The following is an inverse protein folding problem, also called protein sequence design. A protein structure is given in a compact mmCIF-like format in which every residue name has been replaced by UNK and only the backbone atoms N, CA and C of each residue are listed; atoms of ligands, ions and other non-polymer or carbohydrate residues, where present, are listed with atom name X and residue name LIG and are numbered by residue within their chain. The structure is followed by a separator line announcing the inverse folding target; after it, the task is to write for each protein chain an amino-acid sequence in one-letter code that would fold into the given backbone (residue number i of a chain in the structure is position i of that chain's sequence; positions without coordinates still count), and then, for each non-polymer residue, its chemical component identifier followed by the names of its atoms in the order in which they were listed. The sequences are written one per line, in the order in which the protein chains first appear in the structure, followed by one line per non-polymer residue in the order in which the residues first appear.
data_IF_261924358972
#
_entry.id   IF_261924358972
#
_cell.length_a   1.000
_cell.length_b   1.000
_cell.length_c   1.000
_cell.angle_alpha   90.00
_cell.angle_beta   90.00
_cell.angle_gamma   90.00
#
_symmetry.space_group_name_H-M   'P 1'
#
loop_
_entity.id
_entity.type
_entity.pdbx_description
1 polymer ?
#
# COMPACT_ATOMS: atom_id res chain seq x y z
N UNK A 1 45.98 7.78 -0.99
CA UNK A 1 45.21 8.96 -1.46
C UNK A 1 44.49 7.80 -0.60
N UNK A 2 43.15 8.62 0.66
CA UNK A 2 42.22 7.58 1.19
C UNK A 2 41.00 8.45 0.82
N UNK A 3 40.47 7.32 0.10
CA UNK A 3 39.22 7.50 -0.77
C UNK A 3 37.95 7.71 0.00
N UNK A 4 37.81 9.35 0.67
CA UNK A 4 36.47 9.39 1.46
C UNK A 4 35.35 8.21 1.27
N UNK A 5 35.16 7.42 2.31
CA UNK A 5 33.63 6.88 2.42
C UNK A 5 32.44 7.43 1.91
N UNK A 6 32.43 8.69 2.13
CA UNK A 6 31.41 10.09 1.41
C UNK A 6 31.47 9.64 0.27
N UNK A 7 32.75 9.70 -0.77
CA UNK A 7 32.51 9.85 -2.34
C UNK A 7 32.13 8.00 -2.71
N UNK A 8 32.19 6.79 -1.99
CA UNK A 8 32.16 5.70 -2.63
C UNK A 8 30.43 5.34 -2.37
N UNK A 9 30.09 6.24 -1.29
CA UNK A 9 28.36 6.17 -0.77
C UNK A 9 27.72 6.87 -2.25
N UNK A 10 28.55 8.48 -2.77
CA UNK A 10 27.66 8.97 -3.51
C UNK A 10 28.24 8.39 -4.70
N UNK A 11 29.08 7.50 -5.56
CA UNK A 11 28.95 6.96 -6.63
C UNK A 11 28.32 5.86 -6.77
N UNK A 12 27.61 5.22 -5.39
CA UNK A 12 26.98 3.72 -5.89
C UNK A 12 24.78 4.39 -5.60
N UNK A 13 24.46 5.78 -5.64
CA UNK A 13 23.77 6.40 -5.96
C UNK A 13 23.14 6.75 -7.23
N UNK A 14 23.70 6.96 -8.17
CA UNK A 14 23.91 7.37 -9.26
C UNK A 14 23.61 6.86 -10.51
N UNK A 15 23.60 5.57 -10.40
CA UNK A 15 23.64 4.39 -11.59
C UNK A 15 22.17 3.46 -11.68
N UNK A 16 21.08 4.18 -12.06
CA UNK A 16 20.34 4.22 -12.11
C UNK A 16 19.39 3.19 -13.74
N UNK A 17 18.67 2.00 -12.83
CA UNK A 17 18.09 1.52 -14.21
C UNK A 17 16.61 0.75 -13.67
N UNK A 18 15.42 1.25 -13.40
CA UNK A 18 14.72 1.45 -13.83
C UNK A 18 13.88 0.42 -14.37
N UNK A 19 12.34 0.29 -13.53
CA UNK A 19 10.91 -0.43 -13.94
C UNK A 19 10.94 -1.74 -14.74
N UNK A 20 10.47 -2.58 -14.11
CA UNK A 20 9.27 -3.06 -13.51
C UNK A 20 9.49 -3.64 -11.96
N UNK A 21 10.59 -3.74 -11.58
CA UNK A 21 10.66 -4.58 -9.52
C UNK A 21 12.03 -4.51 -9.55
N UNK A 22 12.71 -3.31 -8.40
CA UNK A 22 13.88 -4.34 -7.84
C UNK A 22 14.15 -4.07 -6.60
N UNK A 23 13.73 -2.65 -5.78
CA UNK A 23 12.98 -2.08 -4.51
C UNK A 23 11.68 -1.67 -4.36
N UNK A 24 10.71 -2.58 -3.88
CA UNK A 24 9.74 -2.34 -2.91
C UNK A 24 10.17 -1.68 -1.46
N UNK A 25 9.30 -0.51 -1.30
CA UNK A 25 9.72 0.27 0.14
C UNK A 25 9.93 -0.42 1.07
N UNK A 26 9.79 -1.57 1.19
CA UNK A 26 10.09 -2.41 2.12
C UNK A 26 11.47 -2.88 1.48
N UNK A 27 12.58 -2.88 0.87
CA UNK A 27 13.81 -3.78 0.63
C UNK A 27 14.55 -2.63 1.27
N UNK A 28 14.27 -1.13 0.21
CA UNK A 28 14.69 0.41 0.87
C UNK A 28 15.28 0.13 2.15
N UNK A 29 13.40 0.26 2.96
CA UNK A 29 13.44 0.36 4.44
C UNK A 29 14.25 -1.06 5.00
N UNK A 30 14.06 -2.32 4.96
CA UNK A 30 14.77 -2.88 5.48
C UNK A 30 15.96 -2.85 4.84
N UNK A 31 16.88 -2.24 4.27
CA UNK A 31 18.06 -2.50 4.04
C UNK A 31 18.88 -1.13 5.09
N UNK A 32 17.63 0.13 4.55
CA UNK A 32 18.38 1.23 5.47
C UNK A 32 18.24 1.23 6.69
N UNK A 33 17.31 0.48 7.30
CA UNK A 33 16.71 0.34 8.57
C UNK A 33 17.89 -0.46 9.13
N UNK A 34 18.58 -1.29 8.63
CA UNK A 34 19.79 -2.24 9.42
C UNK A 34 20.62 -1.95 9.22
N UNK A 35 21.17 -1.17 8.32
CA UNK A 35 22.80 -0.77 7.93
C UNK A 35 23.48 -1.85 7.10
N UNK A 36 22.76 -2.55 6.60
CA UNK A 36 23.04 -3.75 5.52
C UNK A 36 23.79 -4.03 4.03
N UNK A 37 24.63 -5.16 4.19
CA UNK A 37 25.24 -5.44 2.71
C UNK A 37 24.02 -7.00 2.26
N UNK A 38 23.31 -6.40 1.08
CA UNK A 38 22.82 -7.35 0.58
C UNK A 38 23.68 -8.38 -0.43
N UNK A 39 23.28 -10.13 -0.37
CA UNK A 39 24.80 -10.71 -1.24
C UNK A 39 23.76 -11.42 -1.55
N UNK A 40 24.02 -11.77 -3.41
CA UNK A 40 23.28 -12.24 -4.66
C UNK A 40 24.15 -14.07 -4.57
N UNK A 41 23.68 -14.48 -4.78
CA UNK A 41 24.05 -16.05 -5.13
C UNK A 41 23.71 -15.93 -6.67
N UNK A 42 24.72 -16.84 -7.25
CA UNK A 42 25.15 -16.93 -8.85
C UNK A 42 23.65 -17.55 -10.04
N UNK A 43 22.70 -18.13 -8.70
CA UNK A 43 21.21 -18.43 -9.36
C UNK A 43 20.27 -17.36 -9.40
N UNK A 44 20.55 -16.23 -8.85
CA UNK A 44 19.43 -15.07 -9.19
C UNK A 44 17.91 -14.99 -8.33
N UNK A 45 18.20 -16.15 -7.15
CA UNK A 45 16.79 -16.52 -6.59
C UNK A 45 16.84 -16.12 -4.97
N UNK A 46 18.30 -15.64 -4.27
CA UNK A 46 17.88 -15.72 -2.94
C UNK A 46 18.93 -14.19 -2.40
N UNK A 47 18.59 -13.11 -1.78
CA UNK A 47 19.31 -12.13 -1.23
C UNK A 47 19.65 -12.40 -0.09
N UNK A 48 20.87 -12.06 0.70
CA UNK A 48 20.97 -12.41 2.16
C UNK A 48 21.42 -11.18 2.61
N UNK A 49 20.43 -10.50 3.94
CA UNK A 49 20.85 -9.68 4.40
C UNK A 49 22.27 -9.93 6.12
N UNK A 50 22.95 -8.94 5.89
CA UNK A 50 24.11 -9.51 7.59
C UNK A 50 23.95 -8.04 8.02
N UNK A 51 24.14 -8.07 9.16
CA UNK A 51 24.43 -6.86 9.69
C UNK A 51 24.58 -7.04 11.46
N UNK A 52 24.69 -5.83 12.31
CA UNK A 52 24.77 -5.97 13.25
C UNK A 52 23.89 -5.25 14.25
N UNK A 53 23.03 -4.53 14.11
CA UNK A 53 21.98 -3.67 14.23
C UNK A 53 21.03 -4.59 15.42
N UNK A 54 20.50 -4.38 16.03
CA UNK A 54 18.95 -4.71 17.26
C UNK A 54 18.28 -4.81 16.03
N UNK A 55 17.76 -6.20 15.88
CA UNK A 55 16.39 -6.34 14.67
C UNK A 55 15.20 -6.24 15.66
N UNK A 56 13.82 -6.02 15.12
CA UNK A 56 12.79 -6.03 15.80
C UNK A 56 12.18 -7.44 15.81
N UNK A 57 11.28 -6.94 16.79
CA UNK A 57 10.66 -8.50 17.05
C UNK A 57 10.43 -9.54 16.00
N UNK A 58 9.81 -8.78 14.65
CA UNK A 58 9.35 -9.35 13.82
C UNK A 58 10.56 -9.90 12.95
N UNK A 59 11.84 -9.30 13.05
CA UNK A 59 12.78 -9.56 12.25
C UNK A 59 13.67 -10.77 12.95
N UNK A 60 13.10 -10.72 14.32
CA UNK A 60 13.54 -11.65 14.99
C UNK A 60 13.28 -13.30 14.79
N UNK A 61 12.62 -13.04 14.63
CA UNK A 61 11.24 -14.76 14.29
C UNK A 61 11.61 -14.74 13.06
N UNK A 62 12.39 -14.25 11.92
CA UNK A 62 12.99 -14.95 10.83
C UNK A 62 13.87 -15.03 10.44
N UNK A 63 14.81 -15.01 12.02
CA UNK A 63 16.57 -15.42 11.53
C UNK A 63 16.29 -16.95 11.64
N UNK A 64 17.29 -16.60 10.81
CA UNK A 64 17.71 -18.30 10.25
C UNK A 64 18.66 -18.60 11.40
N UNK A 65 18.44 -19.96 12.26
CA UNK A 65 19.36 -20.22 13.09
C UNK A 65 19.88 -21.36 12.64
N UNK A 66 21.23 -21.17 12.97
CA UNK A 66 22.55 -22.26 12.60
C UNK A 66 22.65 -23.33 13.34
N UNK A 67 22.79 -24.76 12.97
CA UNK A 67 23.27 -25.70 13.98
C UNK A 67 24.96 -25.19 14.39
N UNK A 68 25.41 -25.04 13.55
CA UNK A 68 27.36 -24.72 13.49
C UNK A 68 27.47 -23.83 12.62
N UNK A 69 28.66 -23.46 13.09
CA UNK A 69 29.76 -22.65 12.34
C UNK A 69 30.19 -23.11 10.77
N UNK A 70 30.17 -24.67 10.48
CA UNK A 70 30.66 -24.86 9.05
C UNK A 70 29.22 -24.98 8.10
N UNK A 71 28.16 -25.44 9.15
CA UNK A 71 26.63 -24.83 8.06
C UNK A 71 26.49 -23.37 7.62
N UNK A 72 27.32 -22.68 8.21
CA UNK A 72 27.31 -21.03 7.69
C UNK A 72 28.84 -20.88 6.40
N UNK A 73 29.67 -21.16 7.23
CA UNK A 73 31.00 -21.13 5.99
C UNK A 73 30.64 -21.83 4.44
N UNK A 74 29.41 -22.70 4.85
CA UNK A 74 29.17 -23.94 3.44
C UNK A 74 28.08 -22.51 2.27
N UNK A 75 27.31 -22.36 3.23
CA UNK A 75 25.95 -21.19 2.76
C UNK A 75 27.19 -19.93 2.58
N UNK A 76 28.22 -19.31 2.90
CA UNK A 76 28.95 -18.17 2.45
C UNK A 76 29.68 -18.51 1.42
N UNK A 77 30.41 -19.84 1.24
CA UNK A 77 31.57 -20.06 0.55
C UNK A 77 31.24 -19.45 -1.12
N UNK A 78 29.88 -19.37 -1.84
CA UNK A 78 29.89 -18.87 -2.91
C UNK A 78 30.00 -18.02 -3.23
N UNK A 79 29.36 -16.87 -1.99
CA UNK A 79 30.10 -15.52 -1.63
C UNK A 79 31.30 -14.85 -1.47
N UNK A 80 31.98 -15.44 -1.49
CA UNK A 80 33.83 -15.15 -1.47
C UNK A 80 34.28 -15.27 -2.77
N UNK A 81 33.53 -15.83 -3.67
CA UNK A 81 33.67 -15.61 -5.54
C UNK A 81 33.29 -14.49 -5.91
N UNK A 82 32.81 -13.46 -5.76
CA UNK A 82 32.46 -12.08 -5.84
C UNK A 82 33.87 -10.92 -4.70
N UNK A 83 33.83 -10.40 -5.47
CA UNK A 83 35.06 -8.50 -4.43
C UNK A 83 33.69 -8.20 -4.18
N UNK A 84 32.55 -7.55 -4.56
CA UNK A 84 31.86 -6.90 -3.59
C UNK A 84 31.04 -7.31 -2.57
N UNK A 85 30.79 -8.53 -2.24
CA UNK A 85 30.52 -9.47 -1.37
C UNK A 85 31.38 -10.07 -0.48
N UNK A 86 32.78 -10.17 -0.53
CA UNK A 86 33.65 -10.01 0.04
C UNK A 86 34.14 -9.05 1.09
N UNK A 87 34.33 -7.97 0.47
CA UNK A 87 34.38 -6.29 0.80
C UNK A 87 33.47 -6.21 1.74
N UNK A 88 31.83 -6.41 1.73
CA UNK A 88 30.76 -6.11 2.50
C UNK A 88 30.94 -7.28 3.95
N UNK A 89 31.12 -8.45 3.60
CA UNK A 89 31.53 -9.29 4.82
C UNK A 89 32.77 -8.93 5.16
N UNK A 90 33.95 -8.49 4.70
CA UNK A 90 35.12 -8.35 5.57
C UNK A 90 34.84 -6.74 6.19
N UNK A 91 34.14 -5.95 6.15
CA UNK A 91 33.80 -5.02 6.64
C UNK A 91 32.91 -5.04 7.53
N UNK A 92 32.07 -5.72 7.87
CA UNK A 92 31.10 -6.05 8.80
C UNK A 92 31.80 -6.70 9.87
N UNK A 93 32.41 -7.65 9.90
CA UNK A 93 33.72 -8.61 10.33
C UNK A 93 34.70 -7.21 11.12
N UNK A 94 34.83 -6.98 10.65
CA UNK A 94 35.70 -5.51 11.37
C UNK A 94 35.42 -4.66 12.18
N UNK A 95 33.80 -3.89 11.98
CA UNK A 95 33.17 -3.49 12.77
C UNK A 95 33.08 -3.97 14.21
N UNK A 96 32.56 -5.48 13.85
CA UNK A 96 32.60 -6.23 15.47
C UNK A 96 33.64 -6.97 15.80
N UNK A 97 35.06 -7.29 14.98
CA UNK A 97 35.54 -8.12 15.59
C UNK A 97 36.59 -6.48 16.83
N UNK A 98 36.54 -5.45 16.57
CA UNK A 98 37.13 -4.36 17.41
C UNK A 98 38.31 -4.12 16.41
N UNK A 99 39.52 -2.92 16.77
CA UNK A 99 41.06 -3.16 16.15
C UNK A 99 42.13 -3.88 16.84
N UNK A 100 42.25 -4.97 15.90
CA UNK A 100 43.00 -5.95 16.11
C UNK A 100 42.95 -7.32 15.14
N UNK A 101 42.01 -7.42 15.11
CA UNK A 101 41.23 -8.94 13.93
C UNK A 101 41.07 -8.21 12.89
N UNK A 102 42.07 -8.11 12.19
CA UNK A 102 41.87 -7.82 10.53
C UNK A 102 41.89 -8.96 9.84
N UNK A 103 40.67 -9.72 9.26
CA UNK A 103 41.01 -10.83 8.21
C UNK A 103 41.60 -10.54 6.94
N UNK A 104 42.79 -11.26 6.92
CA UNK A 104 43.20 -11.08 5.81
C UNK A 104 43.57 -11.97 4.42
N UNK A 105 42.45 -12.61 4.18
CA UNK A 105 41.82 -12.99 3.21
C UNK A 105 40.38 -13.66 3.14
N UNK A 106 39.67 -13.95 2.14
CA UNK A 106 38.87 -14.33 1.91
C UNK A 106 38.23 -15.76 2.93
N UNK A 107 38.84 -16.87 3.15
CA UNK A 107 38.64 -17.35 4.45
C UNK A 107 38.83 -17.47 5.38
N UNK A 108 38.93 -16.74 5.99
CA UNK A 108 39.39 -15.62 7.21
C UNK A 108 37.98 -15.03 7.44
N UNK A 109 37.59 -14.17 6.62
CA UNK A 109 36.18 -13.19 6.62
C UNK A 109 35.29 -14.11 6.91
N UNK A 110 35.16 -15.26 5.89
CA UNK A 110 34.20 -16.50 6.18
C UNK A 110 34.29 -16.77 7.98
N UNK A 111 35.28 -17.41 8.09
CA UNK A 111 35.70 -18.14 9.52
C UNK A 111 35.02 -17.04 10.18
N UNK A 112 35.96 -15.74 10.05
CA UNK A 112 35.04 -15.11 11.38
C UNK A 112 33.65 -14.03 11.36
N UNK A 113 33.36 -14.35 10.33
CA UNK A 113 31.43 -13.75 10.25
C UNK A 113 30.86 -15.37 10.27
N UNK A 114 31.30 -16.58 9.94
CA UNK A 114 30.49 -17.29 10.65
C UNK A 114 30.24 -17.52 12.13
N UNK A 115 31.49 -17.39 12.88
CA UNK A 115 31.83 -17.34 14.22
C UNK A 115 30.91 -16.26 14.77
N UNK A 116 30.65 -14.95 14.14
CA UNK A 116 30.37 -13.70 14.69
C UNK A 116 28.68 -14.12 14.55
N UNK A 117 27.90 -14.67 13.35
CA UNK A 117 26.80 -15.16 13.36
C UNK A 117 26.32 -16.44 13.98
N UNK A 118 26.91 -17.29 14.41
CA UNK A 118 26.93 -18.26 15.34
C UNK A 118 26.83 -17.68 16.93
N UNK A 119 27.82 -16.89 17.04
CA UNK A 119 27.29 -15.98 18.84
C UNK A 119 26.52 -14.99 18.78
N UNK A 120 25.63 -14.79 17.40
CA UNK A 120 24.49 -14.05 17.68
C UNK A 120 25.02 -12.21 17.52
N UNK A 121 26.21 -11.89 17.03
CA UNK A 121 26.63 -10.81 17.04
C UNK A 121 26.38 -10.27 15.55
N UNK A 122 26.09 -10.62 14.35
CA UNK A 122 25.36 -10.69 13.35
C UNK A 122 24.53 -11.93 13.22
N UNK A 123 23.43 -11.14 12.41
CA UNK A 123 22.01 -11.93 11.90
C UNK A 123 22.41 -12.53 10.53
N UNK A 124 21.75 -13.24 10.00
CA UNK A 124 21.58 -14.12 8.43
C UNK A 124 20.27 -14.29 8.30
N UNK A 125 19.33 -12.92 7.50
CA UNK A 125 17.76 -13.46 6.93
C UNK A 125 18.23 -13.89 5.38
N UNK A 126 17.97 -15.01 4.99
CA UNK A 126 17.26 -15.89 3.89
C UNK A 126 16.43 -14.57 3.19
N UNK A 127 15.90 -13.55 2.75
CA UNK A 127 15.00 -12.84 1.71
C UNK A 127 15.43 -13.48 0.29
N UNK A 128 13.98 -13.99 0.14
CA UNK A 128 13.47 -14.14 -1.27
C UNK A 128 13.24 -12.96 -2.22
N UNK A 129 14.08 -12.76 -2.82
CA UNK A 129 13.92 -11.82 -4.03
C UNK A 129 12.61 -10.58 -4.60
N UNK A 130 11.79 -11.57 -4.12
CA UNK A 130 10.27 -11.02 -3.88
C UNK A 130 9.91 -11.69 -2.54
N UNK A 131 9.29 -10.61 -1.62
CA UNK A 131 8.33 -11.43 -0.74
C UNK A 131 7.34 -10.91 -1.86
N UNK A 132 6.27 -12.13 -1.91
CA UNK A 132 4.85 -11.99 -2.88
C UNK A 132 4.23 -11.06 -2.34
N UNK A 133 3.51 -9.87 -3.02
CA UNK A 133 2.63 -8.61 -2.62
C UNK A 133 1.50 -10.00 -2.04
N UNK A 134 1.13 -10.02 -0.77
CA UNK A 134 -0.02 -10.91 -0.95
C UNK A 134 -1.18 -9.78 -1.31
N UNK A 135 -1.35 -9.30 -2.54
CA UNK A 135 -2.67 -9.19 -2.79
C UNK A 135 -3.74 -10.58 -2.79
N UNK A 136 -4.48 -10.00 -1.99
CA UNK A 136 -5.71 -10.77 -1.83
C UNK A 136 -7.08 -10.50 -2.07
N UNK A 137 -7.94 -10.38 -1.71
CA UNK A 137 -9.60 -9.51 -2.13
C UNK A 137 -10.44 -9.65 -1.04
N UNK A 138 -10.99 -8.68 -1.00
CA UNK A 138 -12.06 -8.43 0.62
C UNK A 138 -12.84 -9.72 0.07
N UNK A 139 -13.34 -10.40 1.45
CA UNK A 139 -14.53 -11.89 1.29
C UNK A 139 -15.46 -11.48 0.59
N UNK A 140 -16.25 -12.01 -0.24
CA UNK A 140 -17.38 -11.66 -0.43
C UNK A 140 -18.28 -11.09 0.54
N UNK A 141 -18.74 -12.78 1.87
CA UNK A 141 -19.39 -12.41 2.86
C UNK A 141 -19.34 -10.93 3.36
N UNK A 142 -18.16 -10.07 3.36
CA UNK A 142 -17.96 -8.68 3.95
C UNK A 142 -19.02 -7.79 3.40
N UNK A 143 -18.76 -7.81 2.03
CA UNK A 143 -19.54 -7.02 1.09
C UNK A 143 -20.88 -7.16 1.15
N UNK A 144 -21.79 -8.79 1.48
CA UNK A 144 -22.72 -8.92 1.23
C UNK A 144 -23.54 -8.55 3.31
N UNK A 145 -22.56 -8.79 3.74
CA UNK A 145 -22.90 -8.04 5.27
C UNK A 145 -23.16 -6.42 4.99
N UNK A 146 -22.32 -5.87 4.52
CA UNK A 146 -22.28 -4.39 4.13
C UNK A 146 -23.80 -3.83 3.29
N UNK A 147 -24.24 -4.52 2.53
CA UNK A 147 -25.48 -4.29 1.56
C UNK A 147 -26.34 -4.99 2.63
N UNK A 148 -26.17 -5.87 3.31
CA UNK A 148 -27.57 -6.03 4.30
C UNK A 148 -27.38 -5.24 5.48
N UNK A 149 -26.58 -4.30 5.96
CA UNK A 149 -26.80 -3.60 6.79
C UNK A 149 -27.05 -1.98 6.92
N UNK A 150 -26.89 -1.79 5.61
CA UNK A 150 -27.24 -0.64 4.92
C UNK A 150 -28.52 -0.66 3.82
N UNK A 151 -29.29 -1.99 3.99
CA UNK A 151 -30.58 -2.23 3.24
C UNK A 151 -30.20 -1.78 1.55
N UNK A 152 -28.86 -1.90 0.69
CA UNK A 152 -28.33 -1.91 -0.23
C UNK A 152 -28.08 -2.58 -1.30
N UNK A 153 -28.12 -2.60 -2.46
CA UNK A 153 -27.87 -3.31 -3.62
C UNK A 153 -26.52 -3.13 -4.25
N UNK A 154 -25.43 -3.09 -3.47
CA UNK A 154 -24.15 -2.65 -4.13
C UNK A 154 -23.53 -3.71 -5.20
N UNK A 155 -23.13 -3.67 -6.58
CA UNK A 155 -22.61 -4.76 -6.86
C UNK A 155 -20.52 -4.46 -6.79
N UNK A 156 -20.41 -4.97 -5.28
CA UNK A 156 -19.20 -4.72 -5.38
C UNK A 156 -17.75 -6.06 -6.47
N UNK A 157 -18.85 -7.27 -6.99
CA UNK A 157 -17.96 -7.87 -8.01
C UNK A 157 -17.19 -6.61 -9.16
N UNK A 158 -18.40 -5.31 -9.65
CA UNK A 158 -18.36 -4.76 -10.75
C UNK A 158 -17.34 -3.30 -9.91
N UNK A 159 -17.21 -3.17 -8.88
CA UNK A 159 -16.15 -2.34 -8.08
C UNK A 159 -14.84 -2.81 -7.87
N UNK A 160 -14.19 -4.30 -7.59
CA UNK A 160 -13.39 -5.00 -7.52
C UNK A 160 -12.55 -4.90 -9.00
N UNK A 161 -13.07 -4.75 -10.23
CA UNK A 161 -12.37 -4.56 -11.49
C UNK A 161 -11.96 -3.57 -11.39
N UNK A 162 -11.55 -2.39 -10.73
CA UNK A 162 -11.39 -0.68 -10.50
C UNK A 162 -10.18 -0.93 -9.66
N UNK A 163 -10.32 -1.79 -8.10
CA UNK A 163 -9.66 -1.86 -7.23
C UNK A 163 -8.00 -2.48 -7.19
N UNK A 164 -7.36 -1.96 -6.98
CA UNK A 164 -5.64 -2.93 -7.01
C UNK A 164 -5.58 -3.99 -6.21
N UNK A 165 -6.88 -4.56 -5.63
CA UNK A 165 -6.61 -5.64 -4.84
C UNK A 165 -6.78 -5.56 -3.40
N UNK A 166 -6.91 -6.33 -2.33
CA UNK A 166 -6.79 -6.23 -0.95
C UNK A 166 -5.09 -5.99 -0.85
N UNK A 167 -4.65 -4.98 -0.25
CA UNK A 167 -3.01 -5.75 -0.02
C UNK A 167 -2.35 -5.74 1.84
N UNK A 168 -2.06 -6.60 2.42
CA UNK A 168 -1.97 -7.49 3.48
C UNK A 168 -0.63 -6.16 4.04
N UNK A 169 -0.33 -5.51 3.45
CA UNK A 169 0.88 -4.28 3.64
C UNK A 169 0.79 -3.38 3.47
N UNK A 170 1.20 -2.18 4.60
CA UNK A 170 1.63 -0.79 4.39
C UNK A 170 2.24 -0.67 2.95
N UNK A 171 1.52 0.38 2.08
CA UNK A 171 1.73 0.72 0.83
C UNK A 171 2.22 2.13 0.58
N UNK A 172 2.67 2.72 -0.11
CA UNK A 172 2.41 4.17 -0.50
C UNK A 172 2.76 4.15 -2.15
N UNK A 173 1.40 4.97 -2.21
CA UNK A 173 1.35 4.94 -3.87
C UNK A 173 2.12 5.92 -4.46
N UNK A 174 3.04 5.62 -6.02
CA UNK A 174 4.41 6.36 -6.44
C UNK A 174 3.60 6.37 -8.15
N UNK A 175 3.62 8.08 -8.15
CA UNK A 175 3.27 8.43 -9.48
C UNK A 175 5.02 7.92 -10.35
N UNK A 176 4.44 7.71 -11.93
CA UNK A 176 5.13 7.61 -12.64
C UNK A 176 6.77 8.50 -12.98
N UNK A 177 6.47 9.92 -12.04
CA UNK A 177 7.63 10.70 -12.02
C UNK A 177 8.46 10.17 -10.36
N UNK A 178 8.35 9.16 -10.46
CA UNK A 178 8.89 8.25 -8.87
C UNK A 178 8.71 9.28 -7.71
N UNK A 179 7.66 10.17 -7.31
CA UNK A 179 7.36 10.62 -6.51
C UNK A 179 5.72 10.47 -5.83
N UNK A 180 5.53 10.47 -4.13
CA UNK A 180 4.85 10.10 -3.78
C UNK A 180 3.28 10.88 -4.92
N UNK A 181 2.43 9.88 -5.30
CA UNK A 181 0.82 10.27 -6.09
C UNK A 181 0.52 11.09 -5.24
N UNK A 182 -0.16 12.37 -5.71
CA UNK A 182 -0.80 13.28 -5.21
C UNK A 182 -0.46 13.23 -3.75
N UNK A 183 -1.11 13.20 -2.98
CA UNK A 183 -0.96 13.71 -1.54
C UNK A 183 -1.73 12.52 -0.36
N UNK A 184 -1.11 11.44 -0.89
CA UNK A 184 -0.89 9.97 -0.37
C UNK A 184 -0.13 9.57 0.90
N UNK A 185 -0.72 9.13 1.77
CA UNK A 185 0.00 8.67 2.67
C UNK A 185 0.02 6.99 2.71
N UNK A 186 0.45 6.42 4.29
CA UNK A 186 0.30 5.01 4.34
C UNK A 186 -0.75 4.43 3.73
N UNK A 187 -0.68 3.00 3.40
CA UNK A 187 -1.92 2.97 2.80
C UNK A 187 -2.05 1.33 3.29
N UNK A 188 -3.17 0.87 3.35
CA UNK A 188 -2.85 -0.73 3.78
C UNK A 188 -4.83 -1.24 2.72
N UNK A 189 -5.16 -2.56 3.18
CA UNK A 189 -6.33 -2.98 2.62
C UNK A 189 -6.63 -2.80 1.11
N UNK A 190 -8.10 -2.16 0.88
CA UNK A 190 -8.32 -1.73 -0.59
C UNK A 190 -8.31 -0.82 -0.60
N UNK A 191 -6.88 0.30 -0.42
CA UNK A 191 -6.83 1.55 -0.97
C UNK A 191 -7.14 1.77 0.01
N UNK A 192 -7.10 2.11 1.64
CA UNK A 192 -7.54 2.90 2.43
C UNK A 192 -6.37 3.38 3.14
N UNK A 193 -6.36 4.69 2.84
CA UNK A 193 -5.12 5.64 2.96
C UNK A 193 -5.56 6.58 4.56
N UNK A 194 -4.47 5.96 5.31
CA UNK A 194 -3.98 5.94 6.72
C UNK A 194 -3.92 7.36 6.71
N UNK A 195 -3.11 7.86 6.31
CA UNK A 195 -2.15 9.27 6.26
C UNK A 195 -3.27 10.39 6.50
N UNK A 196 -4.43 10.31 5.26
CA UNK A 196 -5.62 10.87 5.70
C UNK A 196 -6.64 11.10 6.22
N UNK A 197 -6.67 9.84 7.56
CA UNK A 197 -7.17 9.92 8.12
C UNK A 197 -6.90 10.46 9.62
N UNK A 198 -7.38 10.90 10.77
CA UNK A 198 -7.03 11.03 11.95
C UNK A 198 -7.22 10.32 12.71
N UNK A 199 -6.86 9.65 14.23
CA UNK A 199 -6.53 8.53 14.94
C UNK A 199 -7.90 8.50 15.69
N UNK A 200 -9.01 9.69 15.57
CA UNK A 200 -10.19 9.92 16.15
C UNK A 200 -10.95 9.15 14.99
N UNK A 201 -10.94 9.64 13.82
CA UNK A 201 -11.63 9.26 12.59
C UNK A 201 -11.19 7.63 12.49
N UNK A 202 -10.10 7.01 12.55
CA UNK A 202 -10.16 5.57 12.69
C UNK A 202 -10.90 4.45 13.64
N UNK A 203 -10.93 5.82 14.52
CA UNK A 203 -11.76 4.54 15.72
C UNK A 203 -13.23 5.46 15.80
N UNK A 204 -13.84 6.53 15.27
CA UNK A 204 -15.50 6.27 14.75
C UNK A 204 -15.89 5.73 13.87
N UNK A 205 -14.98 5.15 12.57
CA UNK A 205 -14.92 4.73 11.76
C UNK A 205 -15.07 2.83 12.53
N UNK A 206 -15.15 2.49 13.22
CA UNK A 206 -15.15 1.16 14.12
C UNK A 206 -14.56 0.04 13.78
N UNK A 207 -13.13 0.66 13.44
CA UNK A 207 -12.25 -0.16 13.50
C UNK A 207 -11.56 -1.19 14.68
N UNK A 208 -11.30 -2.60 14.26
CA UNK A 208 -10.39 -3.02 15.25
C UNK A 208 -9.63 -2.80 15.84
N UNK A 209 -9.38 -2.00 17.77
CA UNK A 209 -8.00 -1.86 18.41
C UNK A 209 -6.89 -2.26 17.94
N UNK A 210 -6.59 -3.24 17.53
CA UNK A 210 -5.52 -4.34 17.18
C UNK A 210 -4.99 -3.56 15.62
N UNK A 211 -6.23 -3.20 14.75
CA UNK A 211 -5.67 -2.53 13.45
C UNK A 211 -5.83 -1.16 13.74
N UNK A 212 -6.05 -0.62 14.68
CA UNK A 212 -5.73 0.83 14.84
C UNK A 212 -4.41 1.15 15.44
N UNK A 213 -3.76 0.54 16.70
CA UNK A 213 -2.84 0.00 16.99
C UNK A 213 -1.17 -0.02 16.19
N UNK A 214 -1.44 -0.52 15.01
CA UNK A 214 -0.77 -0.72 13.79
C UNK A 214 -0.69 0.28 12.94
N UNK A 215 -1.87 0.97 13.01
CA UNK A 215 -1.82 1.99 12.00
C UNK A 215 -1.60 3.35 12.25
N UNK A 216 -1.86 3.74 13.73
CA UNK A 216 -1.60 5.18 14.21
C UNK A 216 -0.94 5.89 14.24
N UNK A 217 0.38 5.21 14.41
CA UNK A 217 1.59 5.66 13.76
C UNK A 217 1.88 6.56 12.12
N UNK A 218 1.10 6.39 11.75
CA UNK A 218 0.93 6.83 10.24
C UNK A 218 -0.30 7.62 9.99
N UNK A 219 -1.18 7.48 11.03
CA UNK A 219 -2.22 8.85 11.09
C UNK A 219 -2.29 10.04 10.67
N UNK A 220 -2.89 10.81 9.61
CA UNK A 220 -2.41 12.14 9.07
C UNK A 220 -1.41 12.31 8.70
N UNK A 221 -0.12 11.66 7.85
CA UNK A 221 0.77 12.24 7.69
C UNK A 221 0.65 11.68 6.13
N UNK A 222 1.01 12.92 5.71
CA UNK A 222 0.48 12.97 3.99
C UNK A 222 2.34 12.59 3.44
N UNK A 223 2.76 11.68 2.30
CA UNK A 223 4.21 11.93 1.94
C UNK A 223 3.95 12.68 0.52
N UNK A 224 3.88 13.74 0.60
CA UNK A 224 3.46 14.50 -1.08
C UNK A 224 4.74 15.28 -0.91
N UNK A 225 5.25 15.04 -2.20
CA UNK A 225 6.49 15.26 -2.75
C UNK A 225 7.62 14.48 -2.92
N UNK A 226 6.97 13.72 -1.55
CA UNK A 226 8.65 12.54 -1.05
C UNK A 226 9.25 11.75 -2.21
N UNK A 227 10.03 11.57 -2.31
CA UNK A 227 10.83 10.30 -3.14
C UNK A 227 10.78 9.01 -2.22
N UNK A 228 10.70 7.74 -3.33
CA UNK A 228 10.66 6.36 -2.66
C UNK A 228 11.70 6.58 -1.11
N UNK A 229 13.08 6.85 -1.18
CA UNK A 229 13.90 6.84 -0.25
C UNK A 229 13.68 7.79 1.23
N UNK A 230 13.19 8.88 0.81
CA UNK A 230 12.58 9.55 1.73
C UNK A 230 11.01 8.94 2.70
N UNK A 231 10.34 7.80 1.98
CA UNK A 231 9.72 7.76 2.94
C UNK A 231 9.83 6.68 3.39
N UNK A 232 10.93 5.76 2.56
CA UNK A 232 11.69 4.93 3.80
C UNK A 232 12.15 5.10 4.49
N UNK A 233 13.13 5.80 4.79
CA UNK A 233 13.70 6.41 5.91
C UNK A 233 12.45 6.76 6.86
N UNK A 234 11.40 8.34 6.64
CA UNK A 234 10.57 7.86 7.37
C UNK A 234 9.96 6.68 7.90
N UNK A 235 9.29 5.90 7.61
CA UNK A 235 8.68 4.81 8.16
C UNK A 235 9.61 3.89 8.90
N UNK A 236 10.87 4.18 8.57
CA UNK A 236 12.15 3.32 9.68
C UNK A 236 12.02 4.08 10.95
N UNK A 237 11.98 5.67 10.66
CA UNK A 237 12.19 6.28 12.01
C UNK A 237 11.28 6.21 12.85
N UNK A 238 9.33 6.19 12.55
CA UNK A 238 8.78 6.38 13.19
C UNK A 238 7.86 4.99 13.38
N UNK A 239 7.92 3.93 12.96
CA UNK A 239 6.89 2.34 13.38
C UNK A 239 7.48 1.43 12.47
N UNK A 240 7.23 -0.06 12.74
CA UNK A 240 7.45 -0.82 11.77
C UNK A 240 6.19 -0.70 10.77
N UNK A 241 6.36 -0.99 9.35
CA UNK A 241 5.39 -0.91 8.60
C UNK A 241 4.13 -2.19 9.00
N UNK A 242 2.97 -1.48 8.65
CA UNK A 242 1.67 -2.34 8.93
C UNK A 242 1.72 -3.62 8.38
N UNK A 243 1.14 -4.63 8.98
CA UNK A 243 1.33 -5.92 8.28
C UNK A 243 -0.37 -6.70 8.95
N UNK A 244 -1.02 -6.68 8.34
CA UNK A 244 -2.55 -6.87 8.43
C UNK A 244 -2.66 -8.31 8.13
N UNK A 245 -3.20 -9.43 8.97
CA UNK A 245 -4.13 -10.66 8.75
C UNK A 245 -5.07 -10.58 8.02
N UNK A 246 -5.26 -11.56 6.97
CA UNK A 246 -6.39 -11.50 5.80
C UNK A 246 -7.78 -11.12 6.98
N UNK A 247 -8.07 -11.59 8.08
CA UNK A 247 -9.02 -11.28 8.57
C UNK A 247 -9.51 -9.76 9.10
N UNK A 248 -8.19 -8.97 9.47
CA UNK A 248 -8.02 -7.20 10.01
C UNK A 248 -8.21 -6.65 8.58
N UNK A 249 -8.10 -7.43 7.49
CA UNK A 249 -7.73 -6.50 6.30
C UNK A 249 -9.52 -6.38 6.08
N UNK A 250 -9.67 -7.54 5.75
CA UNK A 250 -11.43 -7.76 5.82
C UNK A 250 -12.37 -6.81 6.36
N UNK A 251 -11.81 -6.64 8.38
CA UNK A 251 -12.54 -5.75 8.64
C UNK A 251 -12.18 -4.10 8.67
N UNK A 252 -10.94 -4.01 8.15
CA UNK A 252 -11.09 -2.20 7.74
C UNK A 252 -11.59 -2.07 6.24
N UNK A 253 -11.93 -3.71 5.59
CA UNK A 253 -12.67 -2.96 4.13
C UNK A 253 -14.25 -2.75 4.49
N UNK A 254 -14.69 -3.57 5.74
CA UNK A 254 -16.09 -3.44 5.63
C UNK A 254 -16.12 -1.88 6.83
N UNK A 255 -15.25 -1.96 7.74
CA UNK A 255 -15.31 -0.22 8.63
C UNK A 255 -15.48 0.49 7.29
N UNK A 256 -14.62 0.77 6.40
CA UNK A 256 -14.28 2.07 5.29
C UNK A 256 -15.29 2.11 4.57
N UNK A 257 -15.59 0.76 3.63
CA UNK A 257 -16.55 0.81 3.09
C UNK A 257 -18.34 1.36 3.67
N UNK A 258 -18.35 0.78 4.89
CA UNK A 258 -19.53 0.89 5.69
C UNK A 258 -19.40 2.69 5.66
N UNK A 259 -18.43 3.37 6.25
CA UNK A 259 -18.39 5.20 6.76
C UNK A 259 -18.49 5.31 5.26
N UNK A 260 -17.65 5.30 4.21
CA UNK A 260 -18.05 5.72 2.80
C UNK A 260 -19.19 5.39 2.14
N UNK A 261 -19.99 4.19 2.43
CA UNK A 261 -21.21 3.73 2.15
C UNK A 261 -22.58 5.11 2.79
N UNK A 262 -22.28 5.38 4.05
CA UNK A 262 -22.81 5.65 5.30
C UNK A 262 -22.88 6.96 4.75
N UNK A 263 -21.35 7.55 4.05
CA UNK A 263 -21.36 9.05 3.79
C UNK A 263 -22.28 9.28 2.57
N UNK A 264 -21.95 8.61 1.91
CA UNK A 264 -22.82 9.30 0.37
C UNK A 264 -24.70 8.49 0.16
N UNK A 265 -25.16 7.44 1.03
CA UNK A 265 -26.18 7.58 1.65
C UNK A 265 -26.72 9.01 1.61
N UNK A 266 -26.14 9.56 3.18
CA UNK A 266 -26.76 10.52 3.52
C UNK A 266 -27.04 11.83 2.66
N UNK A 267 -25.74 12.02 1.94
CA UNK A 267 -25.33 13.22 1.46
C UNK A 267 -26.53 12.86 0.16
N UNK A 268 -26.92 11.78 -0.72
CA UNK A 268 -27.71 11.44 -1.56
C UNK A 268 -28.89 11.71 -1.16
N UNK A 269 -29.31 11.18 0.17
CA UNK A 269 -30.88 11.24 0.60
C UNK A 269 -31.00 13.15 0.74
N UNK A 270 -30.37 13.42 1.47
CA UNK A 270 -30.33 15.01 1.71
C UNK A 270 -30.50 15.74 0.27
N UNK A 271 -29.60 15.46 -0.55
CA UNK A 271 -29.37 16.23 -1.28
C UNK A 271 -30.10 15.98 -3.03
N UNK A 272 -30.67 15.18 -2.84
CA UNK A 272 -32.04 14.77 -4.55
C UNK A 272 -33.58 15.83 -4.10
N UNK A 273 -34.14 15.91 -5.10
CA UNK A 273 -35.22 16.42 -5.40
C UNK A 273 -36.09 15.79 -4.75
N UNK A 274 -37.33 16.01 -4.73
CA UNK A 274 -38.70 15.57 -4.36
C UNK A 274 -39.31 14.79 -5.57
N UNK A 275 -39.45 13.72 -5.18
CA UNK A 275 -39.79 12.49 -6.15
C UNK A 275 -38.68 11.62 -6.99
N UNK A 276 -37.55 12.05 -6.54
CA UNK A 276 -36.21 10.92 -6.90
C UNK A 276 -36.33 10.29 -5.64
N UNK A 277 -35.72 8.40 -5.96
CA UNK A 277 -35.80 7.76 -5.45
C UNK A 277 -34.64 8.06 -4.45
N UNK A 278 -35.15 7.19 -2.96
CA UNK A 278 -33.82 7.39 -1.67
C UNK A 278 -32.44 6.51 -2.52
N UNK A 279 -31.43 6.33 -2.10
CA UNK A 279 -29.94 5.81 -2.26
C UNK A 279 -30.71 4.50 -2.34
N UNK A 280 -31.90 3.80 -1.12
CA UNK A 280 -31.66 2.26 -1.05
C UNK A 280 -32.65 2.07 -2.04
N UNK A 281 -33.60 2.55 -2.81
CA UNK A 281 -34.65 2.44 -3.67
C UNK A 281 -33.94 2.65 -5.20
N UNK A 282 -32.74 3.17 -5.44
CA UNK A 282 -31.95 3.06 -6.65
C UNK A 282 -31.56 1.77 -7.34
N UNK A 283 -31.95 1.60 -8.26
CA UNK A 283 -31.73 0.27 -8.77
C UNK A 283 -29.72 -0.09 -8.56
N UNK A 284 -29.60 -1.30 -8.38
CA UNK A 284 -28.29 -1.87 -8.48
C UNK A 284 -27.27 -1.12 -9.23
N UNK A 285 -26.93 -0.52 -10.27
CA UNK A 285 -26.30 0.35 -10.95
C UNK A 285 -25.86 1.22 -10.49
N UNK A 286 -26.77 2.13 -9.96
CA UNK A 286 -26.99 3.47 -10.17
C UNK A 286 -26.33 3.77 -8.33
N UNK A 287 -26.46 2.59 -7.15
CA UNK A 287 -26.18 2.96 -6.03
C UNK A 287 -24.68 2.83 -6.15
N UNK A 288 -24.39 1.62 -6.47
CA UNK A 288 -22.70 0.82 -7.10
C UNK A 288 -21.53 2.41 -7.33
N UNK A 289 -22.45 2.88 -8.50
CA UNK A 289 -21.39 4.03 -9.40
C UNK A 289 -21.41 5.27 -8.01
N UNK A 290 -22.54 5.88 -7.96
CA UNK A 290 -22.67 6.37 -6.95
C UNK A 290 -21.32 6.37 -5.63
N UNK A 291 -21.52 5.64 -5.10
CA UNK A 291 -20.44 4.24 -4.10
C UNK A 291 -19.57 4.30 -4.75
N UNK A 292 -18.93 3.77 -5.82
CA UNK A 292 -17.25 3.95 -6.53
C UNK A 292 -16.95 5.41 -6.26
N UNK A 293 -17.82 6.46 -6.90
CA UNK A 293 -17.61 7.89 -6.95
C UNK A 293 -17.41 8.62 -5.57
N UNK A 294 -18.08 8.09 -4.70
CA UNK A 294 -17.58 8.73 -3.34
C UNK A 294 -16.56 7.41 -3.08
N UNK A 295 -16.33 6.72 -3.24
CA UNK A 295 -15.05 6.09 -2.32
C UNK A 295 -13.32 6.19 -3.71
N UNK A 296 -14.13 6.41 -4.63
CA UNK A 296 -12.39 7.17 -5.36
C UNK A 296 -12.07 8.72 -5.18
N UNK A 297 -13.11 9.46 -4.86
CA UNK A 297 -13.27 11.06 -4.94
C UNK A 297 -13.06 11.79 -3.32
N UNK A 298 -13.65 10.71 -2.50
CA UNK A 298 -14.03 11.03 -1.09
C UNK A 298 -15.48 11.58 -1.11
N UNK A 299 -15.63 11.87 0.26
CA UNK A 299 -17.38 11.97 0.60
C UNK A 299 -17.95 13.64 0.34
N UNK A 300 -17.34 14.43 -0.28
CA UNK A 300 -17.15 15.72 -0.85
C UNK A 300 -17.53 15.88 -2.49
N UNK A 301 -17.75 14.34 -3.00
CA UNK A 301 -17.48 14.30 -4.31
C UNK A 301 -18.43 15.09 -5.19
N UNK A 302 -19.68 15.32 -4.71
CA UNK A 302 -20.90 16.22 -5.29
C UNK A 302 -20.66 17.35 -5.88
N UNK A 303 -19.14 17.73 -4.40
CA UNK A 303 -19.55 19.27 -4.62
C UNK A 303 -17.75 19.82 -5.83
N UNK A 304 -17.21 18.43 -5.64
CA UNK A 304 -15.86 18.96 -6.95
C UNK A 304 -16.55 19.88 -8.61
N UNK A 305 -15.94 19.74 -8.71
CA UNK A 305 -16.09 20.78 -10.22
C UNK A 305 -16.45 20.16 -11.35
N UNK A 306 -15.54 18.89 -10.80
CA UNK A 306 -15.33 17.44 -11.99
C UNK A 306 -16.87 16.70 -11.80
N UNK A 307 -17.13 16.60 -11.19
CA UNK A 307 -18.11 15.43 -10.92
C UNK A 307 -19.70 16.28 -10.46
N UNK A 308 -19.60 17.38 -9.61
CA UNK A 308 -20.91 18.29 -10.09
C UNK A 308 -21.53 17.98 -11.29
N UNK A 309 -21.49 18.33 -12.45
CA UNK A 309 -22.84 18.15 -13.58
C UNK A 309 -23.07 16.48 -13.32
N UNK A 310 -23.05 15.96 -13.09
CA UNK A 310 -23.14 14.13 -12.95
C UNK A 310 -24.27 14.31 -11.31
N UNK A 311 -24.03 14.60 -10.72
CA UNK A 311 -24.56 14.62 -9.06
C UNK A 311 -25.87 15.69 -9.28
N UNK A 312 -25.59 16.91 -9.92
CA UNK A 312 -26.44 17.71 -9.84
C UNK A 312 -27.20 17.28 -11.04
N UNK A 313 -27.52 16.65 -11.93
CA UNK A 313 -28.70 15.64 -13.05
C UNK A 313 -29.53 14.72 -12.28
N UNK A 314 -28.83 13.91 -11.91
CA UNK A 314 -28.63 12.39 -10.86
C UNK A 314 -29.70 13.05 -9.76
N UNK A 315 -29.19 14.37 -8.16
CA UNK A 315 -30.30 14.76 -7.75
C UNK A 315 -31.71 15.62 -8.56
N UNK A 316 -31.22 15.86 -9.98
CA UNK A 316 -33.13 16.45 -10.40
C UNK A 316 -33.54 15.15 -11.12
N UNK A 317 -32.96 13.70 -10.91
CA UNK A 317 -33.70 12.85 -11.41
C UNK A 317 -33.74 12.77 -13.06
N UNK A 318 -32.84 13.55 -13.52
CA UNK A 318 -32.35 13.60 -15.19
C UNK A 318 -31.45 12.49 -15.58
N UNK A 319 -32.25 10.96 -15.50
CA UNK A 319 -31.09 10.42 -15.77
C UNK A 319 -30.05 10.07 -16.78
N UNK A 320 -30.81 10.01 -18.19
CA UNK A 320 -29.95 10.77 -19.10
C UNK A 320 -28.71 11.67 -19.35
N UNK A 321 -29.19 12.50 -18.67
CA UNK A 321 -28.22 14.10 -18.42
C UNK A 321 -27.21 13.94 -17.69
N UNK A 322 -27.10 12.74 -16.46
CA UNK A 322 -26.47 12.46 -15.45
C UNK A 322 -25.19 11.16 -16.02
N UNK A 323 -25.77 9.95 -16.93
CA UNK A 323 -25.19 9.44 -17.47
C UNK A 323 -24.05 10.30 -18.76
N UNK A 324 -24.62 10.83 -19.24
CA UNK A 324 -24.24 11.87 -19.77
C UNK A 324 -23.01 12.44 -19.88
N UNK A 325 -22.95 13.21 -18.84
CA UNK A 325 -22.22 13.47 -17.91
C UNK A 325 -21.22 13.10 -17.73
N UNK A 326 -21.43 11.79 -16.77
CA UNK A 326 -20.74 10.85 -16.11
C UNK A 326 -19.71 10.50 -17.49
N UNK A 327 -19.77 10.35 -18.23
CA UNK A 327 -19.13 9.70 -19.44
C UNK A 327 -18.29 10.88 -20.15
N UNK A 328 -18.36 12.12 -20.13
CA UNK A 328 -17.46 13.57 -20.11
C UNK A 328 -17.07 13.91 -19.27
N UNK A 329 -16.79 13.59 -18.12
CA UNK A 329 -16.08 13.72 -16.79
C UNK A 329 -14.35 14.44 -17.78
N UNK A 330 -14.26 15.34 -17.43
CA UNK A 330 -12.97 16.17 -17.12
C UNK A 330 -11.78 15.55 -16.99
N UNK A 331 -11.36 14.81 -17.50
CA UNK A 331 -10.32 14.07 -16.70
C UNK A 331 -9.30 13.39 -17.69
N UNK A 332 -8.11 13.46 -17.31
CA UNK A 332 -7.21 13.51 -18.94
C UNK A 332 -6.42 12.05 -19.11
N UNK A 333 -6.47 11.27 -18.04
CA UNK A 333 -5.79 9.79 -17.92
C UNK A 333 -6.48 8.67 -18.53
N UNK A 334 -6.27 7.68 -19.20
CA UNK A 334 -6.43 6.96 -19.90
C UNK A 334 -7.59 6.24 -19.32
N UNK A 335 -6.36 5.25 -17.92
CA UNK A 335 -7.33 4.51 -16.96
C UNK A 335 -8.67 5.04 -16.71
N UNK A 336 -8.73 6.19 -15.93
CA UNK A 336 -9.50 7.14 -15.24
C UNK A 336 -10.89 7.34 -16.52
N UNK A 337 -10.34 7.61 -17.65
CA UNK A 337 -11.88 7.74 -18.84
C UNK A 337 -12.13 6.38 -19.02
N UNK A 338 -11.28 5.25 -19.16
CA UNK A 338 -12.01 3.76 -19.09
C UNK A 338 -12.79 3.41 -17.93
N UNK A 339 -12.45 3.91 -16.63
CA UNK A 339 -13.31 3.67 -15.36
C UNK A 339 -14.62 4.69 -15.83
N UNK A 340 -14.97 5.81 -15.52
CA UNK A 340 -16.09 7.12 -16.19
C UNK A 340 -16.87 6.30 -17.39
N UNK A 341 -16.43 5.75 -18.27
CA UNK A 341 -16.94 5.66 -19.39
C UNK A 341 -17.45 3.83 -19.28
N UNK A 342 -17.28 2.95 -18.16
CA UNK A 342 -17.64 1.75 -17.82
C UNK A 342 -18.39 1.89 -16.71
N UNK A 343 -18.12 2.77 -15.70
CA UNK A 343 -19.37 3.58 -14.75
C UNK A 343 -20.91 4.00 -15.71
N UNK A 344 -21.09 4.88 -16.65
CA UNK A 344 -22.05 5.25 -16.97
C UNK A 344 -22.22 3.79 -17.76
N UNK A 345 -21.72 3.29 -18.71
CA UNK A 345 -21.94 1.97 -19.41
C UNK A 345 -23.35 0.96 -18.68
N UNK A 346 -22.27 0.96 -17.07
CA UNK A 346 -23.23 -0.20 -16.05
C UNK A 346 -24.44 0.98 -15.64
N UNK A 347 -24.96 2.30 -15.44
CA UNK A 347 -25.58 2.95 -15.22
C UNK A 347 -27.05 3.35 -16.24
N UNK A 348 -26.38 2.69 -17.88
CA UNK A 348 -27.45 2.58 -18.71
C UNK A 348 -27.54 1.32 -18.99
N UNK A 349 -27.25 -0.21 -18.02
CA UNK A 349 -28.13 -1.20 -17.77
C UNK A 349 -29.16 -1.00 -17.20
N UNK A 350 -29.48 0.00 -16.31
CA UNK A 350 -30.71 0.17 -15.52
C UNK A 350 -31.46 1.42 -14.70
N UNK A 351 -32.19 2.15 -15.36
CA UNK A 351 -32.39 3.62 -15.01
C UNK A 351 -33.54 3.50 -14.20
N UNK A 352 -33.11 4.89 -12.88
CA UNK A 352 -34.56 4.51 -11.98
C UNK A 352 -35.77 4.97 -12.96
N UNK A 353 -37.04 4.90 -12.47
CA UNK A 353 -38.64 5.29 -12.80
C UNK A 353 -37.94 6.87 -12.98
N UNK A 354 -38.99 7.50 -14.13
CA UNK A 354 -38.34 9.01 -14.62
C UNK A 354 -39.58 9.71 -13.46
N UNK A 355 -39.12 11.09 -13.14
CA UNK A 355 -39.27 11.69 -12.12
C UNK A 355 -40.61 12.67 -12.35
N UNK A 356 -41.68 11.94 -12.38
CA UNK A 356 -43.24 13.32 -13.04
C UNK A 356 -42.82 14.68 -12.25
N UNK A 357 -42.97 15.80 -12.76
CA UNK A 357 -42.98 16.70 -12.53
C UNK A 357 -44.29 17.08 -11.70
N UNK A 358 -44.65 17.73 -9.99
CA UNK A 358 -45.63 17.60 -9.30
C UNK A 358 -46.47 18.53 -10.48
N UNK A 359 -47.34 17.69 -10.35
CA UNK A 359 -48.75 18.71 -11.38
C UNK A 359 -49.04 20.18 -11.33
N UNK A 360 -49.10 20.78 -12.05
CA UNK A 360 -49.56 22.31 -12.01
C UNK A 360 -50.83 21.88 -11.27
N UNK A 361 -51.11 22.38 -10.16
CA UNK A 361 -52.71 22.28 -9.70
C UNK A 361 -53.19 23.39 -10.98
N UNK A 362 -54.08 23.26 -11.57
CA UNK A 362 -54.40 24.20 -12.66
C UNK A 362 -56.17 25.08 -11.59
#
# INVERSE_FOLDING_TARGET
MTDDLSTIRSAARTSGTVLDDPDDLENLAIFHWLGHHALINRKGARHFVIGSELLTLFWQARFKKFGSADEIKHLLAPLAGRHPDTVALGTLTRLLAGIGDTPHNNAEVITMTAAAILAGRLWFLDVPRRMPVVVTRTDPAVYQALNGQYGTTINFTFLSQFEGGQQLRGYVPFGNDGLVAGSSGMTVATGFDVGQKKEAELKAMGLPQDVITLVSPFAHHKFKGMTKIQVAKWVKDTAPLPILTKAQADAVDKAVHGDVLNAIKNAWDQGRDKGVPAFTELPTPWQTVLFSRAFHQGNGVASTSVAQPFFTAAFAGKWDEAVTALRNYAVSQDWYKQRVTSEAAYLDTQKPPPVTPPGRHG
#
